data_IF_510905269225
#
_entry.id   IF_510905269225
#
_cell.length_a   1.000
_cell.length_b   1.000
_cell.length_c   1.000
_cell.angle_alpha   90.00
_cell.angle_beta   90.00
_cell.angle_gamma   90.00
#
_symmetry.space_group_name_H-M   'P 1'
#
loop_
_entity.id
_entity.type
_entity.pdbx_description
1 polymer ?
#
# COMPACT_ATOMS: atom_id res chain seq x y z
N UNK A 1 19.34 -8.64 -14.79
CA UNK A 1 20.13 -8.13 -13.69
C UNK A 1 18.89 -8.08 -12.41
N UNK A 2 20.07 -9.26 -11.30
CA UNK A 2 19.25 -9.06 -10.02
C UNK A 2 19.61 -7.82 -9.13
N UNK A 3 18.41 -7.41 -8.80
CA UNK A 3 18.56 -6.80 -7.69
C UNK A 3 17.21 -7.33 -6.11
N UNK A 4 18.09 -8.43 -5.89
CA UNK A 4 17.41 -8.76 -4.50
C UNK A 4 17.99 -7.51 -3.49
N UNK A 5 17.47 -6.35 -2.94
CA UNK A 5 18.02 -5.78 -1.90
C UNK A 5 16.16 -5.76 -0.88
N UNK A 6 16.34 -6.78 0.15
CA UNK A 6 16.20 -6.66 1.60
C UNK A 6 17.12 -5.66 2.21
N UNK A 7 16.66 -4.20 1.34
CA UNK A 7 17.24 -2.96 1.37
C UNK A 7 16.30 -1.73 2.16
N UNK A 8 17.28 -0.88 2.84
CA UNK A 8 16.43 0.56 3.10
C UNK A 8 16.99 1.48 1.74
N UNK A 9 15.79 1.90 1.52
CA UNK A 9 16.24 3.02 0.68
C UNK A 9 15.31 4.31 0.59
N UNK A 10 15.28 5.46 0.11
CA UNK A 10 15.33 7.01 0.97
C UNK A 10 13.77 7.41 0.00
N UNK A 11 12.84 8.02 0.71
CA UNK A 11 12.10 8.60 0.40
C UNK A 11 12.05 10.05 -0.07
N UNK A 12 11.48 10.84 -0.96
CA UNK A 12 11.96 12.02 -1.67
C UNK A 12 12.06 13.45 -0.14
N UNK A 13 11.24 13.21 0.59
CA UNK A 13 11.09 13.70 1.82
C UNK A 13 12.38 13.12 2.82
N UNK A 14 13.25 12.29 2.66
CA UNK A 14 14.48 11.92 3.54
C UNK A 14 14.36 10.66 4.57
N UNK A 15 13.23 10.30 4.39
CA UNK A 15 12.60 9.69 5.25
C UNK A 15 12.93 7.95 4.57
N UNK A 16 13.06 7.04 5.44
CA UNK A 16 13.49 5.31 5.02
C UNK A 16 12.80 4.56 4.85
N UNK A 17 13.00 3.86 3.48
CA UNK A 17 11.57 2.80 3.53
C UNK A 17 12.43 1.74 3.18
N UNK A 18 11.88 0.30 3.67
CA UNK A 18 12.37 -0.94 4.07
C UNK A 18 11.38 -1.81 3.44
N UNK A 19 11.93 -2.76 2.30
CA UNK A 19 11.40 -3.79 1.30
C UNK A 19 11.17 -4.73 2.53
N UNK A 20 9.75 -5.21 2.86
CA UNK A 20 9.43 -6.63 3.32
C UNK A 20 9.85 -7.59 2.63
N UNK A 21 10.49 -8.86 2.99
CA UNK A 21 10.47 -9.97 2.33
C UNK A 21 8.89 -10.79 2.48
N UNK A 22 8.89 -10.58 3.68
CA UNK A 22 7.34 -11.25 4.11
C UNK A 22 6.57 -11.25 2.97
N UNK A 23 6.46 -9.81 2.29
CA UNK A 23 5.30 -9.33 1.41
C UNK A 23 5.65 -9.58 -0.05
N UNK A 24 7.02 -9.90 -0.30
CA UNK A 24 7.39 -10.85 -1.05
C UNK A 24 7.39 -12.24 -1.48
N UNK A 25 6.41 -13.01 -0.77
CA UNK A 25 6.44 -14.14 -1.14
C UNK A 25 6.93 -15.38 0.02
N UNK A 26 7.96 -14.78 1.01
CA UNK A 26 8.79 -15.90 1.62
C UNK A 26 8.76 -15.67 3.32
N UNK A 27 8.64 -16.54 3.91
CA UNK A 27 8.61 -16.69 5.16
C UNK A 27 7.18 -16.92 5.80
N UNK A 28 6.35 -15.80 5.44
CA UNK A 28 4.66 -16.28 5.80
C UNK A 28 4.04 -16.41 5.08
N UNK A 29 2.93 -17.71 4.98
CA UNK A 29 1.56 -18.34 4.14
C UNK A 29 0.97 -17.24 4.53
N UNK A 30 0.28 -16.47 5.73
CA UNK A 30 -0.61 -16.11 5.64
C UNK A 30 -0.78 -14.19 5.55
N UNK A 31 0.70 -13.97 5.40
CA UNK A 31 0.57 -12.57 4.68
C UNK A 31 0.09 -12.35 3.09
N UNK A 32 -0.30 -10.93 3.16
CA UNK A 32 -0.79 -10.41 1.75
C UNK A 32 0.52 -10.50 1.12
N UNK A 33 0.90 -10.62 -0.40
CA UNK A 33 1.77 -10.78 -1.22
C UNK A 33 2.15 -9.78 -2.36
N UNK A 34 2.86 -8.92 -2.83
CA UNK A 34 2.66 -8.13 -4.20
C UNK A 34 2.82 -8.89 -5.15
N UNK A 35 2.28 -8.41 -6.19
CA UNK A 35 1.97 -9.38 -7.37
C UNK A 35 3.70 -9.79 -8.14
N UNK A 36 4.32 -10.20 -8.58
CA UNK A 36 5.56 -10.13 -9.42
C UNK A 36 5.95 -9.18 -10.40
N UNK A 37 4.87 -8.67 -10.81
CA UNK A 37 4.90 -7.62 -11.99
C UNK A 37 4.93 -5.85 -11.08
N UNK A 38 4.81 -6.27 -9.66
CA UNK A 38 4.98 -4.99 -8.92
C UNK A 38 6.48 -5.20 -7.90
N UNK A 39 7.35 -4.03 -9.10
CA UNK A 39 8.76 -4.18 -8.52
C UNK A 39 8.98 -3.85 -7.51
N UNK A 40 10.15 -3.64 -6.72
CA UNK A 40 10.57 -2.89 -5.52
C UNK A 40 10.71 -1.34 -6.00
N UNK A 41 11.18 -0.97 -7.13
CA UNK A 41 10.87 0.72 -8.01
C UNK A 41 9.10 1.04 -8.09
N UNK A 42 8.46 0.24 -8.39
CA UNK A 42 7.19 0.51 -8.65
C UNK A 42 6.62 0.49 -6.72
N UNK A 43 7.04 -0.42 -6.27
CA UNK A 43 6.23 -0.11 -4.62
C UNK A 43 6.75 0.83 -3.92
N UNK A 44 8.05 1.32 -4.25
CA UNK A 44 8.70 2.28 -3.89
C UNK A 44 7.89 3.50 -4.09
N UNK A 45 7.96 3.55 -5.39
CA UNK A 45 7.07 5.01 -6.26
C UNK A 45 5.49 5.15 -5.57
N UNK A 46 5.16 4.26 -5.16
CA UNK A 46 3.64 4.31 -4.71
C UNK A 46 3.59 4.59 -3.03
N UNK A 47 4.57 4.17 -2.39
CA UNK A 47 5.18 4.80 -0.96
C UNK A 47 5.27 6.24 -0.92
N UNK A 48 6.29 6.40 -1.66
CA UNK A 48 7.05 7.89 -2.31
C UNK A 48 5.68 9.07 -2.20
N UNK A 49 5.24 9.01 -3.73
CA UNK A 49 3.52 9.28 -3.31
C UNK A 49 2.80 9.78 -2.64
N UNK A 50 2.45 8.64 -1.35
CA UNK A 50 2.06 8.28 -0.89
C UNK A 50 2.30 9.59 0.79
N UNK A 51 3.51 9.26 0.84
CA UNK A 51 4.10 9.70 2.49
C UNK A 51 4.49 11.05 1.81
N UNK A 52 4.99 11.69 0.72
CA UNK A 52 5.61 12.93 0.34
C UNK A 52 4.08 14.04 0.17
N UNK A 53 3.08 13.24 0.04
CA UNK A 53 1.65 13.98 0.11
C UNK A 53 0.93 13.95 1.26
N UNK A 54 1.50 13.92 1.98
CA UNK A 54 1.26 13.92 3.54
C UNK A 54 -0.08 13.35 3.84
N UNK A 55 -0.39 11.95 2.95
CA UNK A 55 -1.61 11.34 2.88
C UNK A 55 -0.81 10.33 3.90
N UNK A 56 -1.27 10.34 4.98
CA UNK A 56 -1.18 9.59 6.27
C UNK A 56 -1.46 9.99 7.35
N UNK A 57 -2.57 8.88 8.07
CA UNK A 57 -3.19 9.28 9.27
C UNK A 57 -2.73 8.45 10.56
N UNK A 58 -2.58 8.80 11.78
CA UNK A 58 -2.65 7.87 12.76
C UNK A 58 -3.69 6.70 13.35
N UNK A 59 -2.97 5.67 12.60
CA UNK A 59 -4.07 4.14 13.67
C UNK A 59 -3.08 3.39 13.95
N UNK A 60 -3.78 2.94 15.23
CA UNK A 60 -3.28 2.25 16.72
C UNK A 60 -1.69 3.06 17.22
N UNK A 61 -1.64 4.42 17.01
CA UNK A 61 -0.58 4.91 17.45
C UNK A 61 1.02 4.72 16.59
N UNK A 62 0.65 4.50 15.22
CA UNK A 62 1.65 4.27 14.08
C UNK A 62 1.32 5.28 13.21
N UNK A 63 1.97 6.01 12.55
CA UNK A 63 1.30 6.41 11.07
C UNK A 63 1.12 5.44 9.95
N UNK A 64 0.31 5.49 9.11
CA UNK A 64 -0.40 4.92 8.42
C UNK A 64 -0.77 5.68 6.72
N UNK A 65 0.22 5.09 5.91
CA UNK A 65 -0.40 5.72 4.42
C UNK A 65 -1.04 5.07 3.82
N UNK A 66 -1.73 5.42 2.47
CA UNK A 66 -2.07 4.70 1.72
C UNK A 66 -2.52 4.87 0.22
N UNK A 67 -2.01 3.90 -0.57
CA UNK A 67 -2.23 5.12 -2.44
C UNK A 67 -1.95 3.50 -3.12
N UNK A 68 -2.09 3.41 -4.13
CA UNK A 68 -2.76 2.81 -5.35
C UNK A 68 -1.56 3.20 -6.42
N UNK A 69 -1.58 1.85 -7.46
CA UNK A 69 -0.88 2.06 -8.30
C UNK A 69 -1.78 2.05 -9.48
N UNK A 70 -1.96 2.77 -10.46
CA UNK A 70 -2.31 3.23 -12.00
C UNK A 70 -1.56 2.81 -13.13
N UNK A 71 -1.80 1.96 -13.91
CA UNK A 71 -1.75 1.68 -15.15
C UNK A 71 -2.54 2.28 -16.60
N UNK A 72 -2.30 3.28 -17.34
CA UNK A 72 -2.97 3.60 -18.65
C UNK A 72 -4.33 4.58 -17.67
N UNK A 73 -4.16 5.16 -16.47
CA UNK A 73 -5.34 5.52 -15.83
C UNK A 73 -6.40 4.78 -15.51
N UNK A 74 -6.20 3.26 -15.28
CA UNK A 74 -7.16 1.85 -14.82
C UNK A 74 -6.34 1.58 -13.58
N UNK A 75 -7.18 1.58 -12.49
CA UNK A 75 -6.19 0.63 -11.25
C UNK A 75 -6.33 -0.24 -11.69
N UNK A 76 -4.90 -0.83 -11.01
CA UNK A 76 -4.35 -2.23 -10.75
C UNK A 76 -4.29 -3.16 -9.60
N UNK A 77 -4.05 -4.52 -9.86
CA UNK A 77 -4.09 -5.47 -8.92
C UNK A 77 -2.48 -5.02 -8.55
N UNK A 78 -2.40 -4.75 -7.34
CA UNK A 78 -1.08 -4.53 -6.94
C UNK A 78 -0.55 -5.95 -6.39
N UNK A 79 -1.29 -6.98 -5.67
CA UNK A 79 -1.09 -8.36 -4.52
C UNK A 79 -2.63 -8.98 -4.72
N UNK A 80 -2.03 -9.90 -3.52
CA UNK A 80 -3.57 -10.65 -3.20
C UNK A 80 -3.05 -11.11 -1.86
N UNK A 81 -4.29 -11.31 -1.45
CA UNK A 81 -4.29 -12.26 0.32
C UNK A 81 -3.94 -13.75 0.43
N UNK A 82 -4.47 -13.89 1.49
CA UNK A 82 -4.33 -15.42 1.63
C UNK A 82 -5.75 -16.07 0.34
N UNK A 83 -6.73 -15.93 0.13
CA UNK A 83 -7.44 -16.37 -0.71
C UNK A 83 -7.54 -16.42 -1.92
N UNK A 84 -6.27 -15.77 -2.35
CA UNK A 84 -5.91 -15.26 -3.76
C UNK A 84 -6.95 -14.38 -4.40
N UNK A 85 -7.40 -13.48 -3.27
CA UNK A 85 -8.06 -12.95 -3.87
C UNK A 85 -6.89 -11.02 -4.01
N UNK A 86 -7.55 -10.78 -5.50
CA UNK A 86 -6.52 -9.76 -6.03
C UNK A 86 -7.29 -7.99 -4.60
N UNK A 87 -5.66 -7.49 -4.35
CA UNK A 87 -5.68 -6.57 -3.80
C UNK A 87 -5.23 -5.24 -4.47
N UNK A 88 -5.52 -3.93 -4.61
CA UNK A 88 -5.39 -3.22 -5.13
C UNK A 88 -4.88 -1.65 -4.50
N UNK A 89 -5.52 -1.95 -2.94
CA UNK A 89 -4.47 -0.63 -1.81
C UNK A 89 -3.08 -1.23 -1.02
N UNK A 90 -2.28 -0.27 -1.51
CA UNK A 90 -1.01 -0.65 -1.18
C UNK A 90 -1.52 0.01 0.43
N UNK A 91 -0.66 -0.40 1.83
CA UNK A 91 -0.80 -0.01 2.84
C UNK A 91 1.11 0.25 3.48
N UNK A 92 1.55 1.37 3.78
CA UNK A 92 2.26 1.93 4.45
C UNK A 92 2.53 2.12 6.09
N UNK A 93 3.01 1.48 6.98
CA UNK A 93 3.28 1.58 8.08
C UNK A 93 5.16 1.94 8.48
N UNK A 94 4.96 3.37 9.51
CA UNK A 94 6.15 3.55 10.18
C UNK A 94 5.95 2.97 11.13
N UNK A 95 6.56 1.52 11.39
CA UNK A 95 6.90 0.62 12.56
C UNK A 95 8.27 0.98 13.59
N UNK A 96 8.76 1.97 13.40
CA UNK A 96 10.19 2.18 13.36
C UNK A 96 10.86 3.80 13.64
N UNK A 97 10.65 4.53 14.31
CA UNK A 97 10.45 5.76 13.75
C UNK A 97 11.23 6.49 12.60
N UNK A 98 10.97 7.09 11.29
CA UNK A 98 11.46 7.43 10.10
C UNK A 98 11.56 5.89 9.17
N UNK A 99 11.44 4.94 9.60
CA UNK A 99 11.33 3.59 8.76
C UNK A 99 9.91 3.24 8.53
N UNK A 100 9.44 3.62 7.13
CA UNK A 100 8.48 2.46 6.22
C UNK A 100 8.57 1.14 5.95
N UNK A 101 7.62 0.82 5.80
CA UNK A 101 7.41 -0.78 5.25
C UNK A 101 6.30 -0.70 4.73
N UNK A 102 5.74 -0.92 3.25
CA UNK A 102 4.28 -1.05 2.68
C UNK A 102 4.02 -2.78 2.96
N UNK A 103 3.31 -3.17 1.96
CA UNK A 103 1.99 -4.11 1.89
C UNK A 103 1.10 -4.17 0.63
N UNK A 104 0.48 -4.95 0.45
CA UNK A 104 -0.83 -5.14 -0.75
C UNK A 104 -1.83 -5.30 1.21
N UNK A 105 -2.36 -3.85 0.97
CA UNK A 105 -3.92 -4.08 1.84
C UNK A 105 -4.94 -4.94 2.23
N UNK A 106 -5.38 -5.99 2.70
CA UNK A 106 -6.62 -6.37 2.55
C UNK A 106 -7.30 -5.87 3.13
N UNK A 107 -8.03 -5.05 2.29
CA UNK A 107 -9.21 -4.47 3.10
C UNK A 107 -10.96 -4.71 2.73
N UNK A 108 -10.30 -5.86 2.04
CA UNK A 108 -11.73 -7.12 1.93
C UNK A 108 -11.90 -7.98 3.21
N UNK A 109 -10.82 -8.79 3.57
CA UNK A 109 -10.74 -9.53 4.41
C UNK A 109 -10.66 -9.16 5.87
N UNK A 110 -10.19 -7.64 5.81
CA UNK A 110 -9.05 -7.05 7.35
C UNK A 110 -9.68 -6.05 7.71
N UNK A 111 -9.72 -5.70 8.67
CA UNK A 111 -10.86 -3.99 9.03
C UNK A 111 -9.45 -3.44 9.24
N UNK A 112 -8.63 -3.90 10.09
CA UNK A 112 -7.34 -2.58 10.16
C UNK A 112 -6.41 -2.21 8.77
N UNK A 113 -6.42 -3.29 7.55
CA UNK A 113 -6.38 -2.79 6.54
C UNK A 113 -7.27 -2.23 5.10
N UNK A 114 -8.34 -1.88 5.85
CA UNK A 114 -9.53 -0.51 5.23
C UNK A 114 -8.65 0.81 5.47
N UNK A 115 -8.59 1.28 4.61
CA UNK A 115 -8.28 3.15 4.90
C UNK A 115 -10.07 3.51 5.00
N UNK A 116 -9.63 4.24 6.96
CA UNK A 116 -10.53 4.94 6.99
C UNK A 116 -10.98 5.96 6.22
N UNK A 117 -12.10 6.56 6.54
CA UNK A 117 -13.45 7.67 5.62
C UNK A 117 -12.15 8.93 5.62
N UNK A 118 -11.43 9.15 6.66
CA UNK A 118 -10.57 10.26 6.04
C UNK A 118 -9.80 9.96 5.76
N UNK A 119 -9.28 9.22 5.69
CA UNK A 119 -8.23 8.76 4.37
C UNK A 119 -8.57 8.47 3.03
N UNK A 120 -10.01 7.86 2.66
CA UNK A 120 -10.53 7.47 1.67
C UNK A 120 -11.02 9.20 0.87
N UNK A 121 -11.10 9.53 1.82
CA UNK A 121 -11.81 11.51 1.42
C UNK A 121 -10.56 12.54 0.55
N UNK A 122 -9.48 11.90 0.96
CA UNK A 122 -7.74 12.64 0.89
C UNK A 122 -7.70 11.50 -0.42
N UNK A 123 -8.19 10.22 -0.58
CA UNK A 123 -7.77 9.53 -2.01
C UNK A 123 -8.59 9.97 -3.27
N UNK A 124 -9.94 10.42 -2.34
CA UNK A 124 -10.59 11.20 -3.66
C UNK A 124 -9.93 12.46 -4.27
N UNK A 125 -9.99 13.55 -2.80
CA UNK A 125 -9.60 14.77 -3.24
C UNK A 125 -8.59 14.95 -4.24
N UNK A 126 -7.23 14.05 -3.85
CA UNK A 126 -6.09 13.85 -5.14
C UNK A 126 -6.39 13.46 -6.30
N UNK A 127 -7.27 13.03 -6.50
CA UNK A 127 -8.06 12.26 -8.15
C UNK A 127 -7.44 11.19 -7.92
N UNK A 128 -7.41 10.17 -6.51
CA UNK A 128 -6.22 9.00 -6.56
C UNK A 128 -7.12 7.83 -7.16
N UNK A 129 -8.39 8.24 -6.71
CA UNK A 129 -9.43 7.15 -6.86
C UNK A 129 -10.75 8.13 -6.86
N UNK A 130 -12.13 7.86 -7.45
CA UNK A 130 -13.55 8.46 -7.90
C UNK A 130 -14.11 7.92 -6.73
N UNK A 131 -15.28 9.39 -6.48
CA UNK A 131 -16.29 8.84 -5.39
C UNK A 131 -17.11 7.00 -5.23
N UNK A 132 -17.20 6.68 -6.94
CA UNK A 132 -18.01 5.70 -6.74
C UNK A 132 -17.16 4.41 -6.60
N UNK A 133 -15.45 4.43 -6.59
CA UNK A 133 -14.84 3.54 -5.90
C UNK A 133 -14.49 3.52 -4.60
N UNK A 134 -14.10 4.49 -3.89
CA UNK A 134 -14.04 5.18 -2.29
C UNK A 134 -15.20 4.15 -1.82
N UNK A 135 -16.79 4.62 -2.06
CA UNK A 135 -17.86 3.93 -1.89
C UNK A 135 -17.32 1.95 -1.85
N UNK A 136 -16.88 1.73 -3.06
CA UNK A 136 -16.35 -0.05 -2.91
C UNK A 136 -15.84 0.18 -2.15
N UNK A 137 -14.88 0.26 -2.26
CA UNK A 137 -13.63 0.05 -1.45
C UNK A 137 -13.88 0.45 0.72
N UNK A 138 -14.83 0.87 0.93
CA UNK A 138 -15.30 1.65 2.38
C UNK A 138 -16.18 0.25 2.78
N UNK A 139 -16.91 -0.44 1.72
CA UNK A 139 -17.56 -1.95 1.86
C UNK A 139 -16.84 -2.78 1.55
N UNK A 140 -15.40 -2.72 1.39
CA UNK A 140 -14.24 -3.86 1.54
C UNK A 140 -14.85 -5.01 0.15
N UNK A 141 -15.45 -3.95 -0.87
CA UNK A 141 -15.89 -4.77 -2.64
C UNK A 141 -15.01 -4.63 -3.34
N UNK A 142 -14.30 -5.30 -4.00
CA UNK A 142 -13.25 -5.12 -5.24
C UNK A 142 -13.59 -4.19 -5.94
N UNK A 143 -12.94 -3.27 -7.01
CA UNK A 143 -13.20 -2.37 -8.26
C UNK A 143 -13.98 -2.97 -9.37
#
# INVERSE_FOLDING_TARGET
>A
MAFCSNGIEFLSNGESYFFSPKHRGIGNPNASVWLKNISFQIEHQIADIAINNNMYVEQQKQPVAYNLYKANNKICAIGYNVKRKDLIIAKFVNSSPNTWHGYPGDYIGKMQDKPNQTTLKQLVLNGVISKKEMSRISRGQPL
#
